data_IF_144123868435
#
_entry.id   IF_144123868435
#
_cell.length_a   1.000
_cell.length_b   1.000
_cell.length_c   1.000
_cell.angle_alpha   90.00
_cell.angle_beta   90.00
_cell.angle_gamma   90.00
#
_symmetry.space_group_name_H-M   'P 1'
#
loop_
_entity.id
_entity.type
_entity.pdbx_description
1 polymer ?
#
# COMPACT_ATOMS: atom_id res chain seq x y z
N UNK A 1 -31.23 8.97 -48.84
CA UNK A 1 -30.34 9.49 -48.84
C UNK A 1 -28.62 8.22 -49.43
N UNK A 2 -27.81 9.23 -49.35
CA UNK A 2 -26.84 8.49 -49.95
C UNK A 2 -26.07 7.54 -49.32
N UNK A 3 -25.45 6.37 -50.11
CA UNK A 3 -24.97 5.24 -49.79
C UNK A 3 -23.62 5.78 -48.71
N UNK A 4 -22.78 7.15 -49.26
CA UNK A 4 -22.04 7.44 -48.26
C UNK A 4 -22.43 8.14 -46.93
N UNK A 5 -23.47 8.50 -46.96
CA UNK A 5 -23.68 9.29 -46.04
C UNK A 5 -24.55 7.94 -44.84
N UNK A 6 -25.01 6.78 -45.36
CA UNK A 6 -25.34 5.21 -44.51
C UNK A 6 -24.29 4.95 -43.95
N UNK A 7 -23.19 5.17 -45.00
CA UNK A 7 -21.85 4.43 -44.37
C UNK A 7 -21.10 5.30 -42.94
N UNK A 8 -21.07 6.64 -43.09
CA UNK A 8 -20.77 7.59 -41.77
C UNK A 8 -21.33 7.74 -40.46
N UNK A 9 -22.90 7.45 -40.69
CA UNK A 9 -23.52 7.20 -39.16
C UNK A 9 -23.14 6.10 -38.80
N UNK A 10 -23.16 4.83 -39.81
CA UNK A 10 -22.69 3.69 -38.97
C UNK A 10 -21.23 3.49 -38.31
N UNK A 11 -20.57 3.94 -38.93
CA UNK A 11 -18.82 3.96 -38.23
C UNK A 11 -19.21 5.03 -36.76
N UNK A 12 -19.87 5.91 -36.98
CA UNK A 12 -20.28 6.76 -35.93
C UNK A 12 -20.74 6.26 -34.65
N UNK A 13 -21.92 5.42 -34.68
CA UNK A 13 -22.87 4.28 -33.81
C UNK A 13 -21.77 3.54 -33.44
N UNK A 14 -20.87 2.94 -34.04
CA UNK A 14 -19.91 1.73 -33.70
C UNK A 14 -18.63 2.60 -32.40
N UNK A 15 -18.37 3.88 -33.23
CA UNK A 15 -17.45 4.60 -32.09
C UNK A 15 -17.77 4.59 -30.96
N UNK A 16 -18.93 5.44 -30.74
CA UNK A 16 -20.30 5.75 -30.08
C UNK A 16 -20.39 4.77 -29.01
N UNK A 17 -20.25 3.61 -28.84
CA UNK A 17 -20.89 2.29 -28.43
C UNK A 17 -19.49 1.67 -27.87
N UNK A 18 -18.42 1.96 -28.57
CA UNK A 18 -17.20 0.94 -27.91
C UNK A 18 -17.11 2.15 -27.04
N UNK A 19 -17.26 3.45 -27.22
CA UNK A 19 -16.71 4.22 -26.15
C UNK A 19 -17.47 4.19 -24.73
N UNK A 20 -18.91 4.23 -24.87
CA UNK A 20 -19.95 3.48 -23.94
C UNK A 20 -19.09 2.04 -23.33
N UNK A 21 -18.80 0.73 -23.74
CA UNK A 21 -18.16 -0.24 -23.41
C UNK A 21 -17.21 -0.35 -22.78
N UNK A 22 -15.90 0.80 -23.18
CA UNK A 22 -15.03 0.77 -22.78
C UNK A 22 -15.12 1.73 -21.51
N UNK A 23 -16.23 2.44 -21.15
CA UNK A 23 -16.50 3.11 -19.89
C UNK A 23 -17.44 2.61 -19.37
N UNK A 24 -18.17 1.45 -19.28
CA UNK A 24 -18.75 0.36 -18.91
C UNK A 24 -18.06 -0.22 -18.12
N UNK A 25 -16.79 -1.04 -18.84
CA UNK A 25 -16.09 -1.88 -18.26
C UNK A 25 -15.23 -1.21 -17.39
N UNK A 26 -14.77 0.09 -17.26
CA UNK A 26 -13.99 0.41 -16.21
C UNK A 26 -14.78 0.78 -14.82
N UNK A 27 -15.96 1.18 -15.09
CA UNK A 27 -17.21 1.14 -13.60
C UNK A 27 -17.60 -0.22 -13.56
N UNK A 28 -17.37 -1.40 -13.95
CA UNK A 28 -18.22 -2.76 -13.67
C UNK A 28 -16.67 -3.60 -13.58
N UNK A 29 -16.09 -2.82 -12.64
CA UNK A 29 -15.14 -3.67 -11.53
C UNK A 29 -16.50 -3.77 -9.92
N UNK A 30 -16.29 -5.04 -9.49
CA UNK A 30 -17.12 -5.28 -8.70
C UNK A 30 -15.86 -4.74 -7.29
N UNK A 31 -16.01 -3.55 -7.54
CA UNK A 31 -14.63 -3.24 -6.28
C UNK A 31 -15.66 -3.80 -4.93
N UNK A 32 -14.91 -4.59 -3.94
CA UNK A 32 -15.43 -4.66 -3.02
C UNK A 32 -14.46 -3.94 -1.95
N UNK A 33 -14.99 -3.14 -0.91
CA UNK A 33 -14.28 -2.90 0.50
C UNK A 33 -13.34 -4.14 1.52
N UNK A 34 -12.49 -3.98 1.01
CA UNK A 34 -11.62 -5.08 2.08
C UNK A 34 -11.09 -5.13 3.48
N UNK A 35 -10.54 -3.90 3.60
CA UNK A 35 -9.80 -3.08 4.77
C UNK A 35 -10.70 -1.98 5.12
N UNK A 36 -10.20 -1.28 5.82
CA UNK A 36 -10.45 -0.05 6.55
C UNK A 36 -9.07 0.28 7.42
N UNK A 37 -8.71 1.49 7.10
CA UNK A 37 -7.45 2.21 7.26
C UNK A 37 -7.49 3.39 8.38
N UNK A 38 -7.22 3.60 9.56
CA UNK A 38 -7.47 4.64 10.46
C UNK A 38 -5.77 5.12 9.88
N UNK A 39 -5.75 6.66 9.53
CA UNK A 39 -5.02 7.54 9.07
C UNK A 39 -4.60 8.91 9.57
N UNK A 40 -3.25 9.06 10.18
CA UNK A 40 -2.86 10.29 10.82
C UNK A 40 -1.99 11.22 9.51
N UNK A 41 -1.96 12.36 9.50
CA UNK A 41 -0.70 13.02 9.42
C UNK A 41 0.79 11.95 9.49
N UNK A 42 1.95 12.82 9.06
CA UNK A 42 3.06 11.65 9.58
C UNK A 42 3.54 12.13 11.21
N UNK A 43 3.12 13.71 11.87
CA UNK A 43 3.54 13.65 13.11
C UNK A 43 2.54 13.12 13.67
N UNK A 44 1.65 12.61 13.39
CA UNK A 44 0.25 12.32 14.59
C UNK A 44 -0.51 12.77 14.74
N UNK A 45 -0.96 14.28 14.05
CA UNK A 45 -2.32 15.10 14.29
C UNK A 45 -3.16 14.87 12.71
N UNK A 46 -4.27 15.19 12.71
CA UNK A 46 -5.29 15.12 11.99
C UNK A 46 -5.50 13.34 11.88
N UNK A 47 -6.67 13.13 12.59
CA UNK A 47 -7.37 11.52 12.18
C UNK A 47 -8.63 11.53 11.15
N UNK A 48 -8.06 10.66 10.42
CA UNK A 48 -9.04 10.00 9.09
C UNK A 48 -9.13 8.73 9.20
N UNK A 49 -10.44 8.50 8.22
CA UNK A 49 -10.63 6.98 8.17
C UNK A 49 -10.59 7.17 6.66
N UNK A 50 -10.33 5.52 6.06
CA UNK A 50 -10.21 5.30 4.53
C UNK A 50 -11.08 3.84 4.45
N UNK A 51 -11.70 3.44 3.15
CA UNK A 51 -12.01 2.15 3.05
C UNK A 51 -11.35 1.89 1.96
N UNK A 52 -10.55 0.67 1.51
CA UNK A 52 -9.66 0.38 1.14
C UNK A 52 -10.06 -0.92 -0.06
N UNK A 53 -10.21 -0.53 -1.19
CA UNK A 53 -11.05 -1.87 -2.02
C UNK A 53 -9.92 -2.78 -2.65
N UNK A 54 -10.69 -3.78 -2.82
CA UNK A 54 -9.65 -5.06 -3.76
C UNK A 54 -9.05 -4.83 -4.76
N UNK A 55 -9.67 -3.55 -5.51
CA UNK A 55 -8.82 -2.95 -6.87
C UNK A 55 -8.04 -2.10 -6.66
N UNK A 56 -7.36 -1.29 -5.36
CA UNK A 56 -6.17 -0.77 -4.84
C UNK A 56 -7.12 0.71 -4.55
N UNK A 57 -8.30 1.03 -4.80
CA UNK A 57 -8.51 2.50 -4.70
C UNK A 57 -9.12 2.53 -3.05
N UNK A 58 -8.67 3.74 -2.56
CA UNK A 58 -9.58 4.22 -1.44
C UNK A 58 -10.13 5.75 -1.92
N UNK A 59 -11.12 5.45 -0.37
CA UNK A 59 -11.83 6.26 -0.53
C UNK A 59 -12.08 6.81 0.95
N UNK A 60 -12.53 8.40 1.12
CA UNK A 60 -12.59 8.54 2.69
C UNK A 60 -13.75 8.05 3.05
N UNK A 61 -13.81 7.67 4.75
CA UNK A 61 -15.06 6.85 5.22
C UNK A 61 -15.35 8.02 6.58
N UNK A 62 -16.76 8.00 6.58
CA UNK A 62 -16.97 8.73 8.26
C UNK A 62 -16.84 7.47 8.85
N UNK A 63 -15.86 7.95 10.42
CA UNK A 63 -15.38 7.34 11.17
C UNK A 63 -16.03 5.98 11.49
N UNK A 64 -15.68 4.76 11.44
CA UNK A 64 -16.17 3.42 11.40
C UNK A 64 -16.50 2.96 12.97
N UNK A 65 -17.35 2.42 13.36
CA UNK A 65 -17.28 1.68 14.82
C UNK A 65 -16.68 0.08 14.25
N UNK A 66 -15.02 -0.03 14.86
CA UNK A 66 -14.99 -0.88 14.94
C UNK A 66 -13.07 -1.05 15.70
N UNK A 67 -12.81 -2.40 16.11
CA UNK A 67 -11.64 -2.60 16.71
C UNK A 67 -10.64 -2.40 16.24
N UNK A 68 -9.86 -1.30 15.51
CA UNK A 68 -8.57 -1.60 14.78
C UNK A 68 -7.61 -2.09 15.56
N UNK A 69 -6.76 -3.11 15.00
CA UNK A 69 -5.26 -3.60 15.12
C UNK A 69 -4.68 -2.40 15.20
N UNK A 70 -4.07 -1.85 16.18
CA UNK A 70 -2.96 -0.67 16.63
C UNK A 70 -1.70 -1.11 15.64
N UNK A 71 -0.77 -0.15 14.72
CA UNK A 71 0.43 -0.49 14.19
C UNK A 71 1.78 -0.60 15.21
N UNK A 72 2.32 -1.53 14.84
CA UNK A 72 3.97 -1.58 15.55
C UNK A 72 4.61 -0.49 14.58
N UNK A 73 4.70 0.19 15.37
CA UNK A 73 5.69 1.49 14.34
C UNK A 73 7.28 0.50 14.21
N UNK A 74 7.77 0.27 13.84
CA UNK A 74 9.45 0.20 13.63
C UNK A 74 10.39 1.12 13.57
N UNK A 75 11.13 1.34 14.28
CA UNK A 75 12.14 2.44 14.77
C UNK A 75 12.97 2.51 13.13
N UNK A 76 12.98 3.28 12.44
CA UNK A 76 13.59 4.26 11.50
C UNK A 76 15.39 3.75 11.21
N UNK A 77 15.69 3.84 12.96
CA UNK A 77 17.28 3.35 13.51
C UNK A 77 17.64 2.07 13.06
N UNK A 78 16.88 1.13 12.73
CA UNK A 78 17.19 -0.07 12.36
C UNK A 78 17.84 -0.36 10.76
N UNK A 79 17.39 0.78 9.94
CA UNK A 79 17.86 0.36 8.30
C UNK A 79 19.41 1.50 8.27
N UNK A 80 20.53 0.83 7.47
CA UNK A 80 21.19 1.60 7.33
C UNK A 80 21.66 1.07 5.70
N UNK A 81 21.94 2.55 5.21
CA UNK A 81 22.35 2.31 3.61
C UNK A 81 23.84 2.03 3.89
N UNK A 82 23.99 0.66 3.21
CA UNK A 82 25.58 0.15 2.84
C UNK A 82 25.87 0.44 1.65
N UNK A 83 26.94 1.37 1.13
CA UNK A 83 27.83 1.24 0.03
C UNK A 83 28.86 0.35 -0.09
N UNK A 84 28.37 -0.38 -1.73
CA UNK A 84 29.31 -1.82 -1.65
C UNK A 84 30.05 -0.76 -2.89
N UNK A 85 31.49 -0.59 -2.57
CA UNK A 85 32.51 0.19 -3.47
C UNK A 85 33.06 -1.37 -4.64
N UNK A 86 32.78 -2.09 -4.92
CA UNK A 86 33.74 -3.17 -5.52
C UNK A 86 32.35 -3.22 -6.94
N UNK A 87 31.09 -3.05 -6.79
CA UNK A 87 29.69 -3.36 -7.67
C UNK A 87 28.99 -1.86 -7.77
N UNK A 88 29.67 -0.83 -7.40
CA UNK A 88 29.35 0.82 -7.50
C UNK A 88 27.97 0.79 -6.97
N UNK A 89 27.48 -0.14 -5.90
CA UNK A 89 26.23 -0.15 -5.71
C UNK A 89 25.89 0.70 -4.44
N UNK A 90 24.40 0.77 -3.93
CA UNK A 90 23.84 1.16 -2.56
C UNK A 90 22.74 0.27 -2.38
N UNK A 91 22.54 -0.21 -1.34
CA UNK A 91 21.53 -1.01 -0.81
C UNK A 91 21.57 -0.93 0.90
N UNK A 92 20.06 -1.01 1.15
CA UNK A 92 19.98 -1.65 2.70
C UNK A 92 20.04 -2.12 3.12
N UNK A 93 20.28 -2.33 4.80
CA UNK A 93 20.97 -3.07 5.63
C UNK A 93 19.79 -2.95 7.31
N UNK A 94 20.20 -4.24 7.62
CA UNK A 94 19.30 -4.02 8.72
C UNK A 94 19.91 -4.57 9.89
N UNK A 95 19.87 -3.84 11.09
CA UNK A 95 20.42 -3.82 12.30
C UNK A 95 19.75 -4.83 12.97
N UNK A 96 20.13 -6.27 13.03
CA UNK A 96 19.35 -7.38 13.40
C UNK A 96 19.34 -6.84 15.23
N UNK A 97 20.61 -6.50 16.08
CA UNK A 97 20.74 -6.40 17.27
C UNK A 97 19.37 -5.23 17.50
N UNK A 98 19.56 -3.96 17.22
CA UNK A 98 18.36 -2.64 17.32
C UNK A 98 17.11 -3.54 16.99
N UNK A 99 17.15 -4.43 16.20
CA UNK A 99 15.46 -5.30 15.47
C UNK A 99 15.08 -6.27 16.73
N UNK A 100 16.19 -6.59 17.24
CA UNK A 100 15.88 -7.80 18.47
C UNK A 100 14.73 -7.10 19.64
N UNK A 101 15.23 -5.59 19.87
CA UNK A 101 15.18 -5.06 21.21
C UNK A 101 13.21 -4.55 21.56
N UNK A 102 12.61 -4.78 19.82
CA UNK A 102 11.59 -4.51 20.46
C UNK A 102 10.62 -6.41 19.78
N UNK A 103 10.21 -6.82 20.94
CA UNK A 103 9.53 -7.97 21.53
C UNK A 103 8.78 -8.60 20.65
N UNK A 104 7.83 -7.24 20.40
CA UNK A 104 6.43 -7.41 19.43
C UNK A 104 6.93 -7.57 18.28
N UNK A 105 8.11 -7.64 17.42
CA UNK A 105 8.55 -7.96 16.00
C UNK A 105 9.70 -9.13 16.02
N UNK A 106 10.72 -9.24 16.93
CA UNK A 106 11.33 -10.44 16.92
C UNK A 106 10.97 -11.41 18.01
N UNK A 107 9.75 -11.40 18.56
CA UNK A 107 8.87 -12.89 19.11
C UNK A 107 7.95 -13.59 17.74
N UNK A 108 7.87 -12.74 16.83
CA UNK A 108 6.76 -13.15 15.82
C UNK A 108 8.09 -13.28 14.44
N UNK A 109 8.36 -15.06 14.37
CA UNK A 109 8.92 -14.85 12.73
C UNK A 109 8.47 -14.42 11.28
N UNK A 110 7.50 -13.86 11.41
CA UNK A 110 6.83 -13.96 10.03
C UNK A 110 6.87 -11.92 9.71
N UNK A 111 6.83 -11.24 11.20
CA UNK A 111 7.11 -9.79 10.79
C UNK A 111 8.50 -9.68 10.40
N UNK A 112 9.62 -10.64 11.17
CA UNK A 112 11.26 -10.62 10.93
C UNK A 112 11.39 -10.57 9.50
N UNK A 113 11.05 -11.67 8.62
CA UNK A 113 10.92 -12.31 7.76
C UNK A 113 10.49 -11.31 6.68
N UNK A 114 9.52 -10.21 6.93
CA UNK A 114 8.75 -9.09 6.42
C UNK A 114 9.47 -8.78 5.96
N UNK A 115 10.09 -7.79 6.76
CA UNK A 115 11.22 -6.83 7.57
C UNK A 115 12.33 -6.94 6.35
N UNK A 116 13.36 -8.10 6.77
CA UNK A 116 14.21 -8.58 6.12
C UNK A 116 13.94 -8.88 4.66
N UNK A 117 12.63 -8.82 4.26
CA UNK A 117 12.10 -8.79 2.49
C UNK A 117 12.09 -7.57 1.71
N UNK A 118 11.56 -7.25 2.69
CA UNK A 118 11.00 -5.38 2.47
C UNK A 118 12.73 -5.11 2.35
N UNK A 119 13.57 -4.86 2.95
CA UNK A 119 14.90 -4.44 3.31
C UNK A 119 15.72 -5.00 2.02
N UNK A 120 15.64 -5.88 1.56
CA UNK A 120 16.47 -6.53 0.25
C UNK A 120 15.82 -6.35 -0.78
N UNK A 121 14.85 -5.52 -1.04
CA UNK A 121 13.44 -5.10 -2.29
C UNK A 121 13.89 -3.34 -2.16
N UNK A 122 14.60 -3.05 -1.21
CA UNK A 122 14.15 -1.36 -0.91
C UNK A 122 15.57 -0.87 -1.83
N UNK A 123 14.89 0.23 -2.66
CA UNK A 123 16.22 0.91 -3.14
C UNK A 123 16.40 2.32 -2.17
N UNK A 124 15.62 2.59 -1.52
CA UNK A 124 15.32 3.76 -1.06
C UNK A 124 15.71 3.47 1.01
N UNK A 125 16.41 4.30 1.60
CA UNK A 125 15.99 4.35 3.21
C UNK A 125 14.49 4.27 3.40
N UNK A 126 14.08 4.00 4.23
CA UNK A 126 12.40 3.83 4.67
C UNK A 126 12.85 4.58 5.59
N UNK A 127 11.39 5.43 5.79
CA UNK A 127 11.15 6.67 6.93
C UNK A 127 10.14 6.05 7.90
N UNK A 128 9.19 5.42 6.75
CA UNK A 128 8.03 5.08 7.87
C UNK A 128 7.77 3.39 7.83
N UNK A 129 7.52 2.62 8.93
CA UNK A 129 7.30 1.78 8.59
C UNK A 129 6.19 0.75 9.88
N UNK A 130 4.80 0.60 9.34
CA UNK A 130 3.80 0.26 10.21
C UNK A 130 3.61 -1.11 10.16
N UNK A 131 3.15 -2.37 10.92
CA UNK A 131 3.24 -3.77 10.59
C UNK A 131 1.87 -3.95 11.27
N UNK A 132 1.09 -4.64 10.85
CA UNK A 132 0.19 -4.67 11.29
C UNK A 132 -0.48 -6.70 10.99
N UNK A 133 -1.07 -6.77 11.80
CA UNK A 133 -1.52 -8.63 11.97
C UNK A 133 -2.73 -8.49 12.39
N UNK A 134 -3.98 -9.20 11.18
CA UNK A 134 -5.16 -9.28 11.06
C UNK A 134 -5.14 -10.37 11.01
N UNK A 135 -6.20 -11.22 12.05
CA UNK A 135 -5.94 -12.26 12.27
C UNK A 135 -4.68 -13.47 12.39
N UNK A 136 -4.84 -13.96 10.88
CA UNK A 136 -3.67 -14.98 10.03
C UNK A 136 -2.76 -14.37 9.12
N UNK A 137 -3.41 -13.14 8.87
CA UNK A 137 -2.40 -12.17 7.62
C UNK A 137 -1.88 -10.76 8.22
N UNK A 138 -0.71 -10.82 7.38
CA UNK A 138 0.39 -9.65 7.78
C UNK A 138 0.45 -8.93 6.99
N UNK A 139 0.60 -7.37 7.21
CA UNK A 139 0.70 -6.05 6.72
C UNK A 139 1.86 -5.40 6.67
N UNK A 140 2.25 -4.68 5.81
CA UNK A 140 3.02 -3.47 6.18
C UNK A 140 2.85 -2.35 5.48
N UNK A 141 2.71 -1.20 6.12
CA UNK A 141 2.41 0.18 5.50
C UNK A 141 4.32 0.47 5.73
N UNK A 142 4.27 1.71 4.48
CA UNK A 142 5.77 1.85 4.16
C UNK A 142 5.77 3.33 3.51
N UNK A 143 6.62 3.94 3.85
CA UNK A 143 7.05 5.48 3.18
C UNK A 143 8.39 5.39 3.24
N UNK A 144 9.31 5.85 1.88
CA UNK A 144 10.72 5.40 1.76
C UNK A 144 10.94 7.26 1.91
N UNK A 145 12.20 7.70 2.27
CA UNK A 145 12.79 8.43 2.34
C UNK A 145 13.48 8.69 1.05
N UNK A 146 12.48 9.24 0.12
CA UNK A 146 12.96 9.29 -1.47
C UNK A 146 13.41 10.94 -1.74
N UNK A 147 13.08 11.78 -1.01
CA UNK A 147 12.53 13.28 -0.98
C UNK A 147 11.34 13.54 -1.27
N UNK A 148 11.12 13.56 -3.15
CA UNK A 148 10.31 14.39 -3.58
C UNK A 148 8.38 13.77 -2.78
N UNK A 149 8.23 12.42 -2.73
CA UNK A 149 7.36 11.62 -2.46
C UNK A 149 6.68 11.57 -1.33
N UNK A 150 5.67 12.19 -1.09
CA UNK A 150 5.25 11.95 0.68
C UNK A 150 4.20 10.64 0.55
N UNK A 151 4.06 10.19 -0.87
CA UNK A 151 3.73 8.28 -1.11
C UNK A 151 3.73 7.71 -0.09
N UNK A 152 2.93 7.10 0.57
CA UNK A 152 2.96 4.88 1.66
C UNK A 152 2.57 4.04 0.86
N UNK A 153 2.83 3.20 0.76
CA UNK A 153 2.52 1.82 0.48
C UNK A 153 1.91 0.97 1.74
N UNK A 154 0.87 0.46 1.04
CA UNK A 154 0.77 -0.52 1.76
C UNK A 154 0.39 -2.30 1.24
N UNK A 155 1.47 -3.36 1.88
CA UNK A 155 1.46 -3.90 1.18
C UNK A 155 0.85 -5.39 2.14
N UNK A 156 0.05 -6.86 1.71
CA UNK A 156 -0.04 -7.90 2.17
C UNK A 156 1.14 -8.78 1.86
N UNK A 157 1.71 -9.26 2.89
CA UNK A 157 2.93 -10.31 2.66
C UNK A 157 1.93 -11.64 3.00
N UNK A 158 2.36 -12.48 2.00
CA UNK A 158 2.02 -13.92 2.29
C UNK A 158 3.25 -14.87 1.34
N UNK A 159 3.59 -15.54 1.57
CA UNK A 159 4.31 -16.84 0.75
C UNK A 159 5.90 -15.83 0.33
N UNK A 160 6.63 -15.32 1.66
CA UNK A 160 7.56 -14.73 1.24
C UNK A 160 7.27 -13.94 -0.26
N UNK A 161 6.03 -12.78 0.09
CA UNK A 161 5.79 -12.39 -1.31
C UNK A 161 5.00 -10.63 -0.51
N UNK A 162 5.52 -9.88 -1.55
CA UNK A 162 5.06 -8.68 -0.87
C UNK A 162 4.18 -8.14 -1.94
N UNK A 163 3.03 -8.24 -1.58
CA UNK A 163 1.63 -7.58 -3.02
C UNK A 163 1.06 -6.74 -2.45
N UNK A 164 1.12 -5.57 -3.38
CA UNK A 164 0.71 -4.28 -2.93
C UNK A 164 -0.67 -4.28 -3.16
N UNK A 165 -0.91 -3.59 -2.06
CA UNK A 165 -2.73 -3.34 -1.60
C UNK A 165 -2.99 -1.87 -1.97
N UNK A 166 -2.51 -0.63 -1.96
CA UNK A 166 -2.97 0.16 -2.25
C UNK A 166 -2.01 1.58 -1.99
N UNK A 167 -2.18 2.61 -2.73
CA UNK A 167 -0.71 3.90 -1.95
C UNK A 167 -1.81 4.74 -1.38
N UNK A 168 -1.20 5.62 -0.60
CA UNK A 168 -1.79 6.71 -0.23
C UNK A 168 -1.21 8.09 -0.19
N UNK A 169 -1.78 8.24 -0.55
CA UNK A 169 -0.83 10.26 -1.30
C UNK A 169 -0.33 10.85 -0.20
N UNK A 170 -0.63 10.67 1.07
CA UNK A 170 0.29 11.41 2.19
C UNK A 170 -0.54 10.90 3.77
N UNK A 171 0.43 10.95 4.68
CA UNK A 171 0.35 10.53 5.89
C UNK A 171 0.77 9.13 6.14
N UNK A 172 -0.01 8.37 7.09
CA UNK A 172 0.60 7.37 7.46
C UNK A 172 -0.74 6.56 8.57
N UNK A 173 -0.71 5.14 7.66
CA UNK A 173 -1.70 4.46 8.80
C UNK A 173 -1.27 3.94 9.60
N UNK A 174 -2.14 4.21 10.77
CA UNK A 174 -1.95 4.14 12.75
C UNK A 174 -2.88 2.61 13.22
N UNK A 175 -3.56 2.12 12.43
CA UNK A 175 -4.68 1.48 12.80
C UNK A 175 -5.18 0.67 11.30
N UNK A 176 -5.42 -0.41 11.24
CA UNK A 176 -6.24 -1.55 10.03
C UNK A 176 -7.24 -2.40 10.71
N UNK A 177 -8.02 -2.44 9.84
CA UNK A 177 -9.13 -3.61 9.97
C UNK A 177 -9.78 -4.30 8.72
N UNK A 178 -10.18 -5.50 8.87
CA UNK A 178 -11.10 -6.21 8.07
C UNK A 178 -12.20 -5.82 7.79
N UNK A 179 -12.61 -5.40 6.61
CA UNK A 179 -14.56 -4.81 6.33
C UNK A 179 -15.30 -6.58 6.44
N UNK A 180 -16.00 -6.30 7.52
CA UNK A 180 -17.19 -7.11 7.82
C UNK A 180 -18.23 -7.59 6.53
#
# INVERSE_FOLDING_TARGET
MTKRNTVIITVFIIIVIMGLVCLHNQYSSNSSPILEAKVTSDNGDNLSFLRIYNDGKIRKDSSTKGQFVKAIEVDPQIFHDHADKENNSTYLTLDKAELNKDQRISSDPTFVKLISNLVKQSKHLIGILNLFKLDNEYYAFIKYNAGLSDEGTLYKYSNNKLTKICTLDSGKIVGLQKVK
#
